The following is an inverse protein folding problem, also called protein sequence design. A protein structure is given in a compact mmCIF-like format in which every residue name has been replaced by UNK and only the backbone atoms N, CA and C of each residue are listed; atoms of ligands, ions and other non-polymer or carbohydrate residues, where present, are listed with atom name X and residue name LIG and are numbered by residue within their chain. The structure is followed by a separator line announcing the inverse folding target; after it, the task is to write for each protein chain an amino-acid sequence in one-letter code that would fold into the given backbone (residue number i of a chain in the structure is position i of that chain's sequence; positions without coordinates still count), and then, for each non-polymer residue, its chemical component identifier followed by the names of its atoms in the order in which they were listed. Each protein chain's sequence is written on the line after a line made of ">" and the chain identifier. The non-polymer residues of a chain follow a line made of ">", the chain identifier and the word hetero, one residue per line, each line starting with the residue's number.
data_IF_680436734307
#
_entry.id   IF_680436734307
#
_cell.length_a   1.000
_cell.length_b   1.000
_cell.length_c   1.000
_cell.angle_alpha   90.00
_cell.angle_beta   90.00
_cell.angle_gamma   90.00
#
_symmetry.space_group_name_H-M   'P 1'
#
loop_
_entity.id
_entity.type
_entity.pdbx_description
1 polymer ?
#
# COMPACT_ATOMS: atom_id res chain seq x y z
N UNK A 1 2.58 -27.82 -4.19
CA UNK A 1 2.22 -26.69 -2.49
C UNK A 1 0.66 -26.50 -3.29
N UNK A 2 0.12 -26.29 -2.21
CA UNK A 2 -1.81 -26.01 -2.78
C UNK A 2 -1.95 -24.57 -2.51
N UNK A 3 -3.34 -24.49 -3.23
CA UNK A 3 -3.49 -22.89 -3.95
C UNK A 3 -3.37 -22.57 -2.70
N UNK A 4 -3.72 -22.40 -1.86
CA UNK A 4 -3.49 -21.45 -0.70
C UNK A 4 -2.16 -20.80 -0.61
N UNK A 5 -1.30 -21.13 -0.72
CA UNK A 5 -0.25 -20.54 -1.23
C UNK A 5 -0.20 -19.54 -2.36
N UNK A 6 -0.27 -20.45 -3.61
CA UNK A 6 -0.08 -19.59 -4.52
C UNK A 6 -0.94 -18.09 -4.27
N UNK A 7 -1.97 -18.46 -4.27
CA UNK A 7 -3.19 -16.98 -3.40
C UNK A 7 -2.37 -16.31 -2.49
N UNK A 8 -1.50 -16.42 -1.81
CA UNK A 8 -0.91 -15.54 -0.91
C UNK A 8 0.17 -15.37 -1.38
N UNK A 9 1.14 -15.91 -2.34
CA UNK A 9 2.20 -15.28 -2.78
C UNK A 9 1.35 -14.12 -3.65
N UNK A 10 0.24 -13.81 -4.93
CA UNK A 10 -0.53 -13.33 -5.37
C UNK A 10 -1.25 -11.88 -4.66
N UNK A 11 -1.45 -12.17 -3.17
CA UNK A 11 -2.12 -11.36 -2.19
C UNK A 11 -0.82 -10.30 -2.30
N UNK A 12 0.39 -10.84 -1.79
CA UNK A 12 1.62 -10.13 -1.10
C UNK A 12 2.08 -9.29 -2.77
N UNK A 13 2.13 -9.66 -3.51
CA UNK A 13 2.83 -9.05 -5.02
C UNK A 13 1.49 -8.13 -4.76
N UNK A 14 0.43 -8.53 -5.08
CA UNK A 14 -0.62 -7.12 -5.00
C UNK A 14 0.00 -6.34 -4.19
N UNK A 15 -0.03 -6.23 -3.03
CA UNK A 15 0.00 -5.28 -1.69
C UNK A 15 1.49 -4.58 -2.19
N UNK A 16 2.80 -5.16 -2.51
CA UNK A 16 3.83 -4.44 -3.43
C UNK A 16 3.49 -3.52 -4.24
N UNK A 17 2.78 -4.03 -5.28
CA UNK A 17 2.55 -3.42 -6.39
C UNK A 17 1.97 -2.02 -5.88
N UNK A 18 0.78 -1.96 -4.99
CA UNK A 18 0.10 -1.09 -4.60
C UNK A 18 0.55 -0.01 -3.41
N UNK A 19 1.59 -0.83 -2.91
CA UNK A 19 3.02 0.30 -2.65
C UNK A 19 3.42 1.11 -3.47
N UNK A 20 4.25 0.50 -4.59
CA UNK A 20 5.37 0.76 -5.39
C UNK A 20 4.15 2.48 -6.35
N UNK A 21 2.81 1.79 -6.80
CA UNK A 21 2.15 2.44 -7.01
C UNK A 21 1.71 3.80 -6.04
N UNK A 22 1.67 3.98 -5.03
CA UNK A 22 1.48 4.68 -3.76
C UNK A 22 2.83 5.91 -3.84
N UNK A 23 4.33 4.95 -4.06
CA UNK A 23 5.02 5.47 -4.05
C UNK A 23 5.34 6.62 -4.88
N UNK A 24 5.33 6.18 -6.64
CA UNK A 24 5.19 6.90 -7.44
C UNK A 24 4.07 7.91 -8.02
N UNK A 25 2.84 7.95 -7.26
CA UNK A 25 1.67 9.12 -7.06
C UNK A 25 1.84 9.29 -6.29
N UNK A 26 1.94 9.33 -4.75
CA UNK A 26 1.59 9.71 -3.62
C UNK A 26 1.90 11.60 -3.10
N UNK A 27 2.34 12.25 -4.68
CA UNK A 27 2.35 13.89 -4.73
C UNK A 27 2.03 13.93 -5.57
N UNK A 28 0.89 13.54 -6.62
CA UNK A 28 0.28 14.09 -7.49
C UNK A 28 -1.28 14.06 -7.39
N UNK A 29 -1.78 14.93 -8.08
CA UNK A 29 -3.68 15.13 -7.61
C UNK A 29 -4.12 13.79 -8.07
N UNK A 30 -3.11 12.47 -9.08
CA UNK A 30 -3.69 11.40 -9.47
C UNK A 30 -3.31 10.49 -8.03
N UNK A 31 -2.91 10.91 -6.98
CA UNK A 31 -2.10 9.90 -5.59
C UNK A 31 -3.85 8.80 -5.19
N UNK A 32 -5.26 9.53 -5.38
CA UNK A 32 -6.21 8.76 -5.31
C UNK A 32 -6.04 7.88 -6.24
N UNK A 33 -6.34 7.49 -7.52
CA UNK A 33 -6.26 6.50 -8.60
C UNK A 33 -4.58 5.04 -8.27
N UNK A 34 -3.76 5.30 -7.27
CA UNK A 34 -2.89 4.43 -7.25
C UNK A 34 -2.95 2.99 -6.48
N UNK A 35 -3.77 2.77 -5.79
CA UNK A 35 -4.88 1.63 -5.55
C UNK A 35 -5.52 1.01 -6.61
N UNK A 36 -5.93 1.69 -7.23
CA UNK A 36 -7.10 1.29 -8.62
C UNK A 36 -5.99 1.09 -9.74
N UNK A 37 -4.87 1.49 -9.50
CA UNK A 37 -3.74 1.20 -10.79
C UNK A 37 -3.19 -0.18 -10.30
N UNK A 38 -2.60 -0.20 -9.24
CA UNK A 38 -1.65 -1.31 -8.61
C UNK A 38 -2.97 -2.15 -8.82
N UNK A 39 -4.48 -2.72 -8.46
CA UNK A 39 -5.56 -3.47 -8.63
C UNK A 39 -5.51 -3.82 -10.00
N UNK A 40 -5.61 -2.89 -10.51
CA UNK A 40 -5.73 -3.48 -12.28
C UNK A 40 -4.44 -4.13 -12.51
N UNK A 41 -3.01 -3.72 -12.38
CA UNK A 41 -1.72 -4.73 -12.63
C UNK A 41 -1.64 -5.93 -11.61
N UNK A 42 -2.25 -6.14 -10.58
CA UNK A 42 -2.37 -7.45 -9.91
C UNK A 42 -2.92 -7.98 -9.82
N UNK A 43 -4.89 -8.07 -10.84
CA UNK A 43 -5.32 -8.77 -11.49
C UNK A 43 -4.68 -9.15 -12.63
N UNK A 44 -4.27 -8.07 -13.51
CA UNK A 44 -3.30 -8.28 -14.77
C UNK A 44 -2.41 -9.72 -14.77
N UNK A 45 -1.71 -9.32 -13.46
CA UNK A 45 -0.49 -10.34 -13.25
C UNK A 45 -0.91 -11.79 -12.59
N UNK A 46 -2.44 -11.85 -12.29
CA UNK A 46 -2.73 -12.97 -11.69
C UNK A 46 -3.25 -13.69 -12.79
N UNK A 47 -3.93 -13.12 -14.34
CA UNK A 47 -4.41 -13.47 -14.91
C UNK A 47 -3.08 -14.49 -16.07
N UNK A 48 -2.11 -13.55 -15.85
CA UNK A 48 -0.77 -13.60 -16.81
C UNK A 48 -0.39 -15.13 -16.17
N UNK A 49 -0.47 -15.03 -14.80
CA UNK A 49 0.24 -16.12 -14.38
C UNK A 49 -0.22 -17.57 -13.63
N UNK A 50 -1.42 -17.39 -13.05
CA UNK A 50 -2.26 -18.00 -12.31
C UNK A 50 -3.72 -18.39 -12.92
N UNK A 51 -4.66 -18.24 -12.00
CA UNK A 51 -5.87 -18.82 -12.02
C UNK A 51 -7.05 -17.81 -11.89
N UNK A 52 -8.54 -17.27 -11.56
CA UNK A 52 -9.30 -16.48 -11.37
C UNK A 52 -9.08 -16.14 -9.93
N UNK A 53 -8.71 -17.43 -8.78
CA UNK A 53 -8.50 -16.97 -7.45
C UNK A 53 -7.22 -16.08 -7.12
N UNK A 54 -5.80 -16.49 -7.96
CA UNK A 54 -4.98 -15.86 -8.02
C UNK A 54 -4.99 -14.24 -8.59
N UNK A 55 -5.69 -14.12 -9.82
CA UNK A 55 -6.30 -12.60 -10.07
C UNK A 55 -7.05 -11.70 -9.20
N UNK A 56 -7.78 -12.54 -8.43
CA UNK A 56 -8.53 -11.86 -7.25
C UNK A 56 -7.89 -11.35 -6.28
N UNK A 57 -6.97 -12.17 -5.87
CA UNK A 57 -5.72 -12.04 -4.59
C UNK A 57 -4.72 -10.75 -5.24
N UNK A 58 -4.37 -10.63 -6.40
CA UNK A 58 -3.38 -9.80 -6.64
C UNK A 58 -3.90 -8.28 -6.66
N UNK A 59 -5.67 -8.33 -7.27
CA UNK A 59 -6.36 -7.44 -7.46
C UNK A 59 -6.17 -6.79 -5.51
N UNK A 60 -6.95 -7.45 -5.13
CA UNK A 60 -7.40 -6.98 -3.41
C UNK A 60 -5.92 -6.37 -2.78
N UNK A 61 -5.14 -7.45 -3.00
CA UNK A 61 -4.00 -6.92 -2.50
C UNK A 61 -3.38 -5.66 -2.97
N UNK A 62 -3.26 -5.58 -4.15
CA UNK A 62 -3.49 -4.40 -5.11
C UNK A 62 -3.71 -2.72 -4.40
N UNK A 63 -4.97 -2.98 -4.33
CA UNK A 63 -6.05 -2.19 -3.45
C UNK A 63 -6.06 -1.67 -1.94
N UNK A 64 -4.93 -2.62 -1.05
CA UNK A 64 -4.94 -2.75 0.26
C UNK A 64 -4.12 -1.63 0.59
N UNK A 65 -2.64 -2.31 0.00
CA UNK A 65 -1.27 -1.80 -0.27
C UNK A 65 -1.49 -0.34 -0.77
N UNK A 66 -1.77 -0.37 -1.89
CA UNK A 66 -1.82 0.98 -2.47
C UNK A 66 -2.73 2.02 -1.35
N UNK A 67 -3.86 1.55 -0.93
CA UNK A 67 -4.79 2.77 0.30
C UNK A 67 -3.93 2.92 1.13
N UNK A 68 -3.36 1.63 2.09
CA UNK A 68 -2.81 1.56 3.37
C UNK A 68 -1.22 2.54 2.83
N UNK A 69 -0.76 2.41 1.84
CA UNK A 69 0.31 3.71 1.68
C UNK A 69 0.49 4.97 1.21
N UNK A 70 -0.52 5.27 1.02
CA UNK A 70 -1.00 6.78 0.48
C UNK A 70 -1.13 7.36 1.56
N UNK A 71 -0.83 7.14 3.01
CA UNK A 71 -1.31 7.85 4.16
C UNK A 71 0.47 8.48 4.78
N UNK A 72 1.16 6.87 4.62
CA UNK A 72 2.47 7.09 4.59
C UNK A 72 3.20 8.05 4.01
N UNK A 73 2.73 8.18 2.67
CA UNK A 73 4.11 8.53 1.56
C UNK A 73 3.18 10.38 1.64
N UNK A 74 2.15 10.52 1.59
CA UNK A 74 1.62 12.36 2.12
C UNK A 74 1.85 12.12 3.59
N UNK A 75 1.93 11.64 4.20
CA UNK A 75 2.12 11.84 5.65
C UNK A 75 3.97 12.45 5.62
N UNK A 76 4.86 12.08 4.83
CA UNK A 76 5.85 12.17 4.69
C UNK A 76 6.34 13.20 3.83
N UNK A 77 5.80 13.67 2.73
CA UNK A 77 5.69 14.21 1.83
C UNK A 77 5.18 16.01 2.92
N UNK A 78 4.52 16.15 3.55
CA UNK A 78 3.37 16.89 4.25
C UNK A 78 4.25 17.44 5.55
N UNK A 79 5.46 16.36 5.99
CA UNK A 79 6.72 16.76 6.62
C UNK A 79 7.92 17.07 6.08
N UNK A 80 7.71 17.95 4.85
CA UNK A 80 9.09 18.37 4.15
C UNK A 80 9.68 17.74 3.14
N UNK A 81 9.60 16.26 3.65
CA UNK A 81 10.58 14.81 2.58
C UNK A 81 10.37 15.42 0.75
N UNK A 82 11.72 14.71 0.50
CA UNK A 82 11.64 14.94 -0.87
C UNK A 82 10.85 13.96 -1.63
N UNK A 83 10.17 14.61 -2.60
CA UNK A 83 9.23 13.72 -3.62
C UNK A 83 10.00 12.02 -4.01
N UNK A 84 10.88 12.30 -4.80
CA UNK A 84 11.85 11.54 -5.17
C UNK A 84 12.93 10.61 -3.93
N UNK A 85 13.21 11.16 -2.90
CA UNK A 85 13.60 10.39 -2.05
C UNK A 85 12.54 9.41 -1.22
N UNK A 86 11.20 9.85 -0.89
CA UNK A 86 9.97 9.29 0.04
C UNK A 86 9.80 7.74 -1.10
N UNK A 87 9.88 8.49 -2.50
CA UNK A 87 9.95 7.53 -4.00
C UNK A 87 10.56 6.08 -4.12
N UNK A 88 12.06 6.62 -3.82
CA UNK A 88 13.12 5.36 -3.60
C UNK A 88 13.07 4.59 -2.39
N UNK A 89 12.78 5.09 -1.20
CA UNK A 89 12.21 4.45 0.08
C UNK A 89 11.50 3.86 0.36
N UNK A 90 10.27 4.00 -0.48
CA UNK A 90 9.22 3.40 -0.15
C UNK A 90 8.92 2.46 -1.22
N UNK A 91 9.68 2.34 -2.96
CA UNK A 91 10.08 1.05 -4.23
C UNK A 91 10.49 0.44 -3.11
N UNK A 92 11.78 0.68 -2.56
CA UNK A 92 12.65 -0.10 -1.93
C UNK A 92 12.01 -1.11 -0.55
N UNK A 93 11.38 -0.50 -0.16
CA UNK A 93 10.49 -1.06 0.75
C UNK A 93 9.56 -2.27 0.23
N UNK A 94 8.88 -1.61 -1.02
CA UNK A 94 7.71 -2.94 -1.74
C UNK A 94 8.50 -3.63 -2.30
N UNK A 95 10.01 -4.07 -2.53
CA UNK A 95 10.66 -4.60 -3.27
C UNK A 95 10.90 -5.68 -2.03
N UNK A 96 11.04 -5.14 -0.46
CA UNK A 96 10.99 -6.06 0.66
C UNK A 96 10.02 -6.90 0.49
N UNK A 97 8.83 -6.31 0.66
CA UNK A 97 7.54 -6.54 0.69
C UNK A 97 7.45 -7.79 -0.35
N UNK A 98 7.55 -7.43 -1.82
CA UNK A 98 7.67 -8.29 -3.28
C UNK A 98 8.03 -10.12 -2.75
N UNK A 99 10.06 -9.72 -2.22
CA UNK A 99 10.59 -10.77 -1.54
C UNK A 99 9.56 -11.95 -0.83
N UNK A 100 9.30 -10.78 0.76
CA UNK A 100 8.35 -11.69 1.62
C UNK A 100 7.19 -12.05 1.49
N UNK A 101 6.44 -12.41 0.34
CA UNK A 101 5.34 -12.56 -0.58
C UNK A 101 5.95 -14.11 -0.87
N UNK A 102 6.65 -14.33 -1.03
CA UNK A 102 6.73 -15.83 -1.13
C UNK A 102 7.19 -16.83 0.32
N UNK A 103 7.47 -16.48 1.07
CA UNK A 103 7.54 -17.17 2.38
C UNK A 103 5.91 -17.09 2.59
N UNK A 104 5.79 -18.50 2.96
CA UNK A 104 4.56 -18.83 3.07
C UNK A 104 3.43 -18.16 4.18
N UNK A 105 2.00 -17.80 3.84
CA UNK A 105 1.43 -17.04 4.62
C UNK A 105 1.91 -15.61 5.14
N UNK A 106 3.01 -15.39 4.96
CA UNK A 106 3.13 -13.29 4.44
C UNK A 106 2.42 -12.63 4.31
N UNK A 107 2.09 -13.37 2.67
CA UNK A 107 1.27 -12.51 2.07
C UNK A 107 0.02 -12.06 2.37
N UNK A 108 -0.97 -12.68 3.01
CA UNK A 108 -1.71 -12.58 4.20
C UNK A 108 -1.70 -11.67 5.11
N UNK A 109 -0.19 -11.96 5.92
CA UNK A 109 -0.65 -11.02 6.79
C UNK A 109 0.13 -9.18 6.38
N UNK A 110 0.98 -9.19 5.12
CA UNK A 110 0.84 -8.16 4.56
C UNK A 110 -0.73 -7.13 4.12
N UNK A 111 -1.61 -7.98 3.51
CA UNK A 111 -2.88 -7.48 2.94
C UNK A 111 -3.64 -6.87 4.24
N UNK A 112 -3.51 -7.40 6.10
CA UNK A 112 -3.93 -6.85 6.67
C UNK A 112 -2.83 -5.58 7.67
N UNK A 113 -1.56 -5.87 7.61
CA UNK A 113 -0.93 -4.91 8.05
C UNK A 113 -0.45 -3.92 7.44
N UNK A 114 -0.23 -3.49 6.15
CA UNK A 114 -0.48 -2.60 5.40
C UNK A 114 -1.34 -1.41 5.67
N UNK A 115 -2.99 -2.30 5.39
CA UNK A 115 -4.16 -0.94 5.69
C UNK A 115 -3.75 -0.77 7.38
N UNK A 116 -4.06 -1.77 7.86
CA UNK A 116 -3.84 -0.91 9.10
C UNK A 116 -2.70 -0.06 10.12
N UNK A 117 -1.56 0.11 9.74
CA UNK A 117 -0.79 0.89 9.51
C UNK A 117 -1.27 2.08 9.05
N UNK A 118 -1.87 2.14 8.00
CA UNK A 118 -2.17 3.29 7.28
C UNK A 118 -3.64 3.64 7.64
N UNK A 119 -4.51 3.01 8.47
CA UNK A 119 -5.10 3.69 9.14
C UNK A 119 -4.52 4.18 10.65
N UNK A 120 -4.01 3.71 11.19
CA UNK A 120 -3.53 3.95 12.30
C UNK A 120 -2.38 5.65 12.27
N UNK A 121 -2.04 5.35 11.14
CA UNK A 121 -1.19 7.01 10.62
C UNK A 121 -2.31 8.01 10.51
N UNK A 122 -3.72 8.08 9.78
CA UNK A 122 -4.55 9.05 9.83
C UNK A 122 -5.21 9.31 10.72
N UNK A 123 -5.10 8.45 12.12
CA UNK A 123 -6.04 8.74 13.27
C UNK A 123 -4.83 9.35 14.04
N UNK A 124 -4.08 9.10 13.50
CA UNK A 124 -2.85 10.72 14.45
C UNK A 124 -2.79 11.42 13.78
N UNK A 125 -2.57 12.00 12.61
CA UNK A 125 -3.23 12.65 12.33
C UNK A 125 -3.87 14.45 12.52
N UNK A 126 -5.05 13.60 12.69
CA UNK A 126 -6.44 14.12 13.10
C UNK A 126 -6.48 14.84 14.90
N UNK A 127 -5.74 14.62 15.06
CA UNK A 127 -5.52 14.59 17.00
C UNK A 127 -4.13 16.01 17.23
N UNK A 128 -3.55 16.01 16.01
CA UNK A 128 -2.76 16.84 16.04
C UNK A 128 -3.31 18.47 16.65
N UNK A 129 -4.40 19.03 15.90
CA UNK A 129 -4.99 20.28 15.55
C UNK A 129 -5.93 20.48 16.89
N UNK A 130 -6.15 19.56 17.55
CA UNK A 130 -7.15 19.99 18.95
C UNK A 130 -6.55 20.24 20.14
N UNK A 131 -5.26 20.59 20.17
CA UNK A 131 -5.36 21.89 21.53
C UNK A 131 -5.11 23.06 20.81
N UNK A 132 -4.71 23.22 19.45
CA UNK A 132 -4.89 25.00 19.06
C UNK A 132 -5.86 25.07 18.83
N UNK A 133 -7.21 24.27 18.55
CA UNK A 133 -8.66 25.07 18.71
C UNK A 133 -8.93 25.66 19.87
N UNK A 134 -8.84 25.48 20.93
CA UNK A 134 -8.81 26.06 22.50
C UNK A 134 -7.79 27.07 22.70
N UNK A 135 -6.90 27.52 22.08
CA UNK A 135 -6.35 28.89 21.53
C UNK A 135 -6.57 29.87 20.65
N UNK A 136 -7.10 29.43 19.75
CA UNK A 136 -7.94 30.25 18.84
C UNK A 136 -9.18 31.04 18.88
N UNK A 137 -9.80 30.32 20.40
CA UNK A 137 -11.01 30.45 20.94
C UNK A 137 -11.37 32.16 21.72
N UNK A 138 -10.21 32.82 22.14
CA UNK A 138 -9.60 34.38 22.44
C UNK A 138 -9.60 35.12 21.28
#
# INVERSE_FOLDING_TARGET
>A
MGSWYSVGVFVGLGVALGIAAAAGLGGRRASLMAPFVAAAAGVILGIVLGDAEEAAAGGVGGLLGGAGTLELVGGALRRGGTRIAIALLVALGALVVAALAFVPGLGYVEAVVVPALGMRLRRRGAKRYAGLRTLARD
#
